data_IF_727048286674
#
_entry.id   IF_727048286674
#
_cell.length_a   1.000
_cell.length_b   1.000
_cell.length_c   1.000
_cell.angle_alpha   90.00
_cell.angle_beta   90.00
_cell.angle_gamma   90.00
#
_symmetry.space_group_name_H-M   'P 1'
#
loop_
_entity.id
_entity.type
_entity.pdbx_description
1 polymer ?
#
# COMPACT_ATOMS: atom_id res chain seq x y z
N UNK A 1 9.53 4.49 -4.48
CA UNK A 1 9.31 5.49 -4.68
C UNK A 1 7.53 5.15 -4.55
N UNK A 2 6.33 5.71 -4.11
CA UNK A 2 5.08 5.15 -4.27
C UNK A 2 4.38 5.05 -5.63
N UNK A 3 4.84 5.96 -6.28
CA UNK A 3 4.46 6.19 -8.16
C UNK A 3 4.62 4.39 -8.64
N UNK A 4 6.02 3.89 -8.56
CA UNK A 4 6.65 2.79 -9.14
C UNK A 4 5.82 1.46 -8.43
N UNK A 5 5.61 1.90 -7.15
CA UNK A 5 4.76 0.51 -6.44
C UNK A 5 3.56 0.32 -7.07
N UNK A 6 2.58 1.66 -7.34
CA UNK A 6 1.46 1.82 -8.24
C UNK A 6 1.37 1.06 -9.44
N UNK A 7 2.45 1.50 -9.85
CA UNK A 7 2.43 1.13 -11.60
C UNK A 7 2.92 -0.91 -11.30
N UNK A 8 3.46 -1.02 -10.40
CA UNK A 8 3.54 -2.52 -10.01
C UNK A 8 2.25 -3.32 -9.89
N UNK A 9 1.89 -2.94 -9.35
CA UNK A 9 0.81 -3.22 -8.31
C UNK A 9 -0.71 -3.67 -9.59
N UNK A 10 -0.89 -2.52 -10.19
CA UNK A 10 -1.72 -2.15 -11.52
C UNK A 10 -1.31 -3.39 -12.50
N UNK A 11 -0.11 -3.18 -12.83
CA UNK A 11 0.05 -4.07 -13.90
C UNK A 11 0.84 -5.44 -13.53
N UNK A 12 0.43 -6.04 -12.26
CA UNK A 12 0.65 -7.43 -11.97
C UNK A 12 0.08 -8.59 -12.71
N UNK A 13 -1.34 -8.52 -13.75
CA UNK A 13 -1.68 -9.13 -14.75
C UNK A 13 -0.44 -9.29 -15.92
N UNK A 14 0.56 -8.69 -16.10
CA UNK A 14 1.47 -8.61 -16.79
C UNK A 14 2.48 -9.89 -16.73
N UNK A 15 2.81 -9.90 -15.21
CA UNK A 15 3.84 -10.96 -14.91
C UNK A 15 3.00 -12.21 -14.41
N UNK A 16 1.94 -12.12 -13.81
CA UNK A 16 1.21 -12.87 -13.56
C UNK A 16 -0.80 -13.20 -13.90
N UNK A 17 -1.22 -13.84 -15.50
CA UNK A 17 -1.80 -13.48 -15.81
C UNK A 17 -3.24 -14.23 -14.78
N UNK A 18 -2.44 -15.24 -14.34
CA UNK A 18 -3.39 -16.07 -13.79
C UNK A 18 -2.88 -16.12 -12.84
N UNK A 19 -3.96 -15.56 -11.05
CA UNK A 19 -3.38 -15.94 -9.66
C UNK A 19 -4.38 -17.83 -9.80
N UNK A 20 -3.71 -18.91 -9.62
CA UNK A 20 -4.04 -20.16 -9.81
C UNK A 20 -3.51 -20.74 -8.27
N UNK A 21 -4.16 -21.19 -7.39
CA UNK A 21 -3.68 -21.93 -6.12
C UNK A 21 -3.55 -23.56 -6.77
N UNK A 22 -2.40 -24.02 -7.35
CA UNK A 22 -1.92 -25.47 -7.03
C UNK A 22 -1.47 -25.77 -6.30
N UNK A 23 -1.65 -27.49 -6.04
CA UNK A 23 -0.80 -28.23 -5.40
C UNK A 23 0.59 -28.23 -5.62
N UNK A 24 1.35 -27.62 -4.86
CA UNK A 24 3.02 -27.69 -5.08
C UNK A 24 3.70 -28.99 -5.82
N UNK A 25 4.12 -29.23 -6.73
CA UNK A 25 5.08 -30.17 -7.12
C UNK A 25 4.17 -31.03 -8.19
N UNK A 26 3.20 -29.96 -9.19
CA UNK A 26 3.01 -30.63 -10.78
C UNK A 26 1.65 -30.98 -10.14
N UNK A 27 0.82 -31.12 -9.35
CA UNK A 27 -0.44 -31.64 -8.58
C UNK A 27 -1.25 -30.98 -9.47
N UNK A 28 -3.00 -31.32 -9.91
CA UNK A 28 -3.96 -29.89 -9.88
C UNK A 28 -3.99 -29.07 -10.19
N UNK A 29 -4.12 -27.82 -10.90
CA UNK A 29 -5.08 -26.54 -10.10
C UNK A 29 -6.43 -26.57 -9.56
N UNK A 30 -6.00 -26.41 -8.58
CA UNK A 30 -7.56 -26.39 -7.62
C UNK A 30 -8.60 -25.41 -8.01
N UNK A 31 -7.97 -24.32 -7.92
CA UNK A 31 -8.62 -22.81 -8.50
C UNK A 31 -7.55 -21.77 -9.06
N UNK A 32 -8.39 -21.44 -10.25
CA UNK A 32 -8.06 -20.27 -11.44
C UNK A 32 -8.78 -18.91 -11.62
N UNK A 33 -8.40 -17.85 -11.02
CA UNK A 33 -8.66 -16.22 -11.68
C UNK A 33 -7.95 -15.42 -11.98
N UNK A 34 -8.80 -14.90 -13.04
CA UNK A 34 -7.59 -13.83 -13.58
C UNK A 34 -7.54 -12.38 -12.76
N UNK A 35 -6.26 -12.11 -13.18
CA UNK A 35 -5.43 -11.51 -11.99
C UNK A 35 -6.19 -10.09 -12.67
N UNK A 36 -6.31 -9.77 -13.28
CA UNK A 36 -7.16 -8.91 -13.97
C UNK A 36 -8.91 -8.31 -13.24
N UNK A 37 -9.25 -9.41 -12.73
CA UNK A 37 -10.36 -9.41 -12.15
C UNK A 37 -9.92 -9.25 -10.68
N UNK A 38 -9.25 -9.64 -10.38
CA UNK A 38 -8.57 -9.79 -8.72
C UNK A 38 -8.11 -8.41 -8.27
N UNK A 39 -7.25 -7.95 -9.01
CA UNK A 39 -6.30 -6.65 -9.21
C UNK A 39 -6.97 -5.57 -10.34
N UNK A 40 -8.15 -5.29 -9.48
CA UNK A 40 -9.07 -3.99 -10.11
C UNK A 40 -7.85 -2.72 -9.93
N UNK A 41 -8.09 -1.26 -10.51
CA UNK A 41 -7.33 -0.36 -9.91
C UNK A 41 -7.33 0.17 -8.93
N UNK A 42 -8.49 0.20 -8.09
CA UNK A 42 -8.86 0.21 -6.52
C UNK A 42 -7.99 -0.37 -5.75
N UNK A 43 -7.73 -1.83 -6.31
CA UNK A 43 -6.49 -3.36 -5.33
C UNK A 43 -5.76 -2.87 -5.41
N UNK A 44 -5.20 -2.18 -6.11
CA UNK A 44 -4.06 -1.81 -6.78
C UNK A 44 -3.56 -0.70 -6.27
N UNK A 45 -4.38 0.40 -6.42
CA UNK A 45 -4.05 1.54 -5.49
C UNK A 45 -3.90 1.49 -4.22
N UNK A 46 -4.85 0.44 -3.62
CA UNK A 46 -4.95 0.17 -1.67
C UNK A 46 -3.55 -0.71 -1.52
N UNK A 47 -3.25 -1.92 -2.27
CA UNK A 47 -2.16 -2.70 -1.60
C UNK A 47 -0.92 -1.26 -1.92
N UNK A 48 -0.99 -0.63 -3.16
CA UNK A 48 0.59 0.31 -3.42
C UNK A 48 0.48 1.27 -2.51
N UNK A 49 -0.78 2.27 -1.96
CA UNK A 49 -0.89 3.10 -0.78
C UNK A 49 -0.22 2.27 0.46
N UNK A 50 -1.18 0.96 0.98
CA UNK A 50 -1.05 0.64 2.31
C UNK A 50 0.30 -0.10 2.51
N UNK A 51 0.77 -0.67 1.67
CA UNK A 51 2.27 -1.50 2.01
C UNK A 51 2.97 -0.06 2.02
N UNK A 52 3.03 0.25 1.47
CA UNK A 52 4.01 2.48 1.37
C UNK A 52 4.17 2.85 2.63
N UNK A 53 2.59 3.59 2.92
CA UNK A 53 2.37 3.58 4.38
C UNK A 53 2.81 3.00 6.08
N UNK A 54 2.99 1.60 5.39
CA UNK A 54 2.78 0.41 6.54
C UNK A 54 4.57 0.58 6.91
N UNK A 55 5.33 0.41 5.70
CA UNK A 55 6.79 1.16 6.33
C UNK A 55 7.28 2.09 6.78
N UNK A 56 6.36 3.42 6.78
CA UNK A 56 6.85 4.50 7.42
C UNK A 56 5.76 4.41 9.12
N UNK A 57 4.93 3.83 8.66
CA UNK A 57 4.23 3.98 9.69
C UNK A 57 4.82 2.59 10.97
N UNK A 58 5.51 1.48 10.40
CA UNK A 58 6.51 0.93 11.30
C UNK A 58 7.94 1.60 11.89
N UNK A 59 8.31 2.21 11.00
CA UNK A 59 9.61 3.09 11.41
C UNK A 59 9.15 4.49 12.41
N UNK A 60 7.93 4.77 12.35
CA UNK A 60 7.78 5.95 13.37
C UNK A 60 7.24 5.23 14.54
N UNK A 61 6.63 4.32 14.93
CA UNK A 61 6.01 3.12 16.06
C UNK A 61 7.39 3.00 16.92
N UNK A 62 8.13 2.43 16.04
CA UNK A 62 9.67 1.73 16.37
C UNK A 62 10.37 2.70 16.90
N UNK A 63 10.61 4.05 16.31
CA UNK A 63 11.13 5.21 17.12
C UNK A 63 10.39 5.83 17.94
N UNK A 64 8.87 5.75 18.11
CA UNK A 64 8.20 6.38 19.24
C UNK A 64 8.69 5.27 20.76
N UNK A 65 9.01 4.19 20.38
CA UNK A 65 8.80 2.71 20.99
C UNK A 65 10.01 3.21 21.83
N UNK A 66 11.32 3.64 20.55
CA UNK A 66 12.52 3.98 21.54
C UNK A 66 13.06 5.11 21.86
N UNK A 67 12.20 5.75 21.62
CA UNK A 67 12.14 7.45 22.86
C UNK A 67 11.81 7.33 24.17
N UNK A 68 11.48 6.18 24.83
CA UNK A 68 10.99 6.09 26.10
C UNK A 68 12.07 5.75 26.62
N UNK A 69 12.73 6.21 27.77
CA UNK A 69 13.87 6.43 28.29
C UNK A 69 13.62 5.14 28.93
N UNK A 70 15.04 4.41 28.73
CA UNK A 70 15.48 2.79 29.25
C UNK A 70 14.97 2.40 30.47
N UNK A 71 15.47 3.51 31.43
CA UNK A 71 15.61 3.98 32.89
C UNK A 71 13.94 3.25 33.16
N UNK A 72 12.57 3.77 32.32
CA UNK A 72 11.56 3.19 32.35
C UNK A 72 11.16 1.89 32.29
N UNK A 73 11.86 0.85 31.82
CA UNK A 73 12.25 -0.18 31.29
C UNK A 73 12.54 -0.78 32.46
N UNK A 74 14.08 -0.76 32.64
CA UNK A 74 14.90 -1.56 34.55
C UNK A 74 13.81 -1.10 35.48
N UNK A 75 13.22 0.14 35.60
CA UNK A 75 11.97 0.14 36.59
C UNK A 75 11.10 -1.23 36.73
N UNK A 76 10.48 -0.75 35.58
CA UNK A 76 9.19 -2.10 35.52
C UNK A 76 9.87 -4.08 35.75
N UNK A 77 10.96 -3.94 35.72
CA UNK A 77 11.68 -5.27 35.21
C UNK A 77 11.80 -4.95 36.88
N UNK A 78 12.85 -4.05 37.76
CA UNK A 78 12.56 -4.58 38.98
C UNK A 78 11.68 -4.35 40.01
N UNK A 79 10.24 -3.73 39.39
CA UNK A 79 8.96 -4.09 40.03
C UNK A 79 8.05 -5.31 39.96
N UNK A 80 8.75 -6.29 39.12
CA UNK A 80 8.71 -7.27 38.89
C UNK A 80 7.32 -7.75 37.60
N UNK A 81 7.33 -6.23 36.78
CA UNK A 81 6.00 -7.19 36.16
C UNK A 81 6.65 -7.23 34.93
N UNK A 82 5.49 -8.65 34.44
CA UNK A 82 5.89 -9.22 33.13
C UNK A 82 5.97 -7.85 31.94
N UNK A 83 6.75 -8.56 30.82
CA UNK A 83 7.14 -7.48 29.63
C UNK A 83 5.88 -6.88 28.79
N UNK A 84 4.82 -7.95 29.10
CA UNK A 84 3.52 -7.37 28.84
C UNK A 84 2.85 -6.85 29.23
N UNK A 85 2.56 -6.42 30.84
CA UNK A 85 1.99 -5.16 31.59
C UNK A 85 2.83 -4.00 31.21
N UNK A 86 4.39 -4.10 31.49
CA UNK A 86 5.26 -2.90 31.30
C UNK A 86 4.22 -2.90 30.19
N UNK A 87 4.72 -3.34 28.65
CA UNK A 87 4.55 -2.65 27.75
C UNK A 87 3.30 -1.65 27.34
N UNK A 88 2.19 -2.73 27.96
CA UNK A 88 0.96 -2.16 28.06
C UNK A 88 0.81 -0.84 29.04
N UNK A 89 1.00 -0.79 30.19
CA UNK A 89 0.95 0.35 31.39
C UNK A 89 1.68 1.55 31.10
N UNK A 90 2.61 0.87 30.79
CA UNK A 90 4.07 1.91 30.98
C UNK A 90 4.48 2.35 29.68
N UNK A 91 5.07 1.52 28.60
CA UNK A 91 5.59 2.36 27.70
C UNK A 91 4.97 2.70 26.32
N UNK A 92 3.74 1.60 25.89
CA UNK A 92 3.29 1.84 25.06
C UNK A 92 2.35 3.48 25.25
N UNK A 93 1.62 3.88 26.39
CA UNK A 93 1.30 5.08 26.74
C UNK A 93 2.05 6.45 26.62
N UNK A 94 3.39 5.99 27.18
CA UNK A 94 4.39 7.37 26.84
C UNK A 94 4.87 7.10 25.25
N UNK A 95 4.67 6.11 24.58
CA UNK A 95 5.96 6.35 22.95
C UNK A 95 4.33 6.82 22.53
N UNK A 96 2.99 6.47 22.21
CA UNK A 96 1.98 7.38 21.69
C UNK A 96 2.26 8.79 21.90
N UNK A 97 2.99 9.48 22.85
CA UNK A 97 2.73 11.10 23.00
C UNK A 97 3.75 11.32 21.55
N UNK A 98 5.04 10.22 21.43
CA UNK A 98 5.92 11.01 20.46
C UNK A 98 5.56 10.01 18.83
N UNK A 99 4.43 9.25 18.85
CA UNK A 99 3.80 8.41 17.48
C UNK A 99 2.50 9.21 16.75
N UNK A 100 1.70 9.63 17.57
CA UNK A 100 0.55 10.32 17.39
C UNK A 100 1.11 12.29 16.27
N UNK A 101 1.78 12.79 16.85
CA UNK A 101 2.59 13.29 16.08
C UNK A 101 2.66 13.30 14.21
N UNK A 102 3.58 12.81 14.57
CA UNK A 102 4.33 12.29 12.94
C UNK A 102 3.26 11.28 12.49
N UNK A 103 2.58 10.43 12.81
CA UNK A 103 0.93 9.93 12.05
C UNK A 103 0.44 10.94 11.59
N UNK A 104 -0.44 11.69 12.05
CA UNK A 104 -0.47 13.27 11.53
C UNK A 104 -0.38 13.77 10.43
N UNK A 105 1.33 14.11 10.42
CA UNK A 105 1.86 14.34 9.45
C UNK A 105 1.87 12.96 7.78
N UNK A 106 1.96 11.97 8.30
CA UNK A 106 2.07 10.75 7.31
C UNK A 106 0.31 10.96 6.42
N UNK A 107 -0.51 10.73 7.67
CA UNK A 107 -2.16 10.98 7.36
C UNK A 107 -2.27 12.34 6.20
N UNK A 108 -1.72 13.45 6.54
CA UNK A 108 -2.14 14.47 5.35
C UNK A 108 -0.77 14.16 3.89
N UNK A 109 0.39 13.76 4.29
CA UNK A 109 0.73 12.96 3.16
C UNK A 109 0.22 12.19 2.19
N UNK A 110 -0.48 11.19 3.06
CA UNK A 110 -0.93 9.96 2.24
C UNK A 110 -2.38 10.81 1.62
N UNK A 111 -3.29 11.91 1.49
CA UNK A 111 -4.20 12.46 1.68
C UNK A 111 -3.56 12.95 -0.06
N UNK A 112 -2.16 13.51 0.22
CA UNK A 112 -1.60 13.96 -1.12
C UNK A 112 -1.16 13.42 -2.09
N UNK A 113 -0.69 11.98 -1.47
CA UNK A 113 -0.67 10.46 -2.49
C UNK A 113 -1.71 10.31 -2.95
N UNK A 114 -3.10 9.78 -2.52
CA UNK A 114 -4.04 9.38 -3.15
C UNK A 114 -4.04 10.24 -4.65
N UNK A 115 -3.85 11.68 -4.44
CA UNK A 115 -3.94 12.25 -6.29
C UNK A 115 -2.66 11.55 -7.15
N UNK A 116 -1.74 11.00 -6.60
CA UNK A 116 -1.09 9.52 -7.61
C UNK A 116 -1.79 8.67 -8.07
N UNK A 117 -2.61 7.82 -7.25
CA UNK A 117 -3.68 7.00 -8.02
C UNK A 117 -4.64 7.62 -9.45
N UNK A 118 -4.28 8.79 -9.04
CA UNK A 118 -4.84 8.74 -11.33
C UNK A 118 -4.62 8.47 -12.02
N UNK A 119 -3.02 8.18 -12.06
CA UNK A 119 -2.33 7.51 -12.69
C UNK A 119 -2.90 6.06 -13.37
N UNK A 120 -2.65 5.24 -12.81
CA UNK A 120 -3.22 4.09 -12.74
C UNK A 120 -4.86 3.65 -12.43
N UNK A 121 -5.70 4.40 -12.53
CA UNK A 121 -6.92 4.94 -12.34
C UNK A 121 -7.60 5.45 -13.62
N UNK A 122 -6.14 5.91 -14.38
CA UNK A 122 -6.55 6.68 -15.78
C UNK A 122 -5.78 5.85 -16.62
N UNK A 123 -6.70 4.45 -17.01
CA UNK A 123 -6.51 3.90 -17.97
C UNK A 123 -7.90 4.54 -18.96
N UNK A 124 -7.59 6.48 -19.13
CA UNK A 124 -8.65 7.17 -19.00
C UNK A 124 -9.65 6.60 -20.58
N UNK A 125 -10.32 6.66 -20.77
CA UNK A 125 -10.99 6.30 -22.09
C UNK A 125 -9.83 6.90 -22.83
N UNK A 126 -9.25 8.12 -22.80
CA UNK A 126 -8.53 9.02 -23.53
C UNK A 126 -7.22 8.13 -24.14
N UNK A 127 -6.57 7.46 -23.04
CA UNK A 127 -5.38 6.39 -23.24
C UNK A 127 -6.47 5.17 -24.47
N UNK A 128 -7.28 4.52 -24.11
CA UNK A 128 -7.79 4.04 -24.98
C UNK A 128 -7.97 4.15 -26.18
N UNK A 129 -8.28 5.79 -26.31
CA UNK A 129 -8.56 6.32 -27.32
C UNK A 129 -7.42 6.52 -28.40
N UNK A 130 -6.37 6.80 -27.24
CA UNK A 130 -5.07 7.09 -27.59
C UNK A 130 -4.63 6.12 -28.73
N UNK A 131 -4.52 4.50 -27.51
CA UNK A 131 -4.07 3.22 -28.53
C UNK A 131 -4.41 2.94 -29.83
N UNK A 132 -5.78 3.44 -30.14
CA UNK A 132 -7.14 2.89 -31.33
C UNK A 132 -6.48 4.13 -32.36
N UNK A 133 -6.42 5.42 -31.93
CA UNK A 133 -5.82 6.46 -32.65
C UNK A 133 -4.63 6.28 -33.38
N UNK A 134 -3.67 6.15 -32.61
CA UNK A 134 -2.08 5.60 -33.11
C UNK A 134 -2.32 4.22 -33.78
N UNK A 135 -3.38 3.60 -34.12
CA UNK A 135 -3.26 2.53 -35.10
C UNK A 135 -4.07 2.28 -36.38
N UNK A 136 -5.32 3.58 -36.02
CA UNK A 136 -5.79 3.79 -37.32
C UNK A 136 -5.61 5.00 -38.00
N UNK A 137 -4.98 5.82 -37.52
CA UNK A 137 -4.37 7.10 -37.62
C UNK A 137 -5.74 8.16 -37.53
N UNK A 138 -6.69 8.05 -36.95
CA UNK A 138 -8.23 8.87 -36.62
C UNK A 138 -7.92 9.60 -35.84
N UNK A 139 -7.40 10.70 -35.64
CA UNK A 139 -7.02 11.11 -34.64
C UNK A 139 -8.43 12.00 -34.28
N UNK A 140 -8.97 12.65 -35.10
CA UNK A 140 -10.10 14.10 -34.31
C UNK A 140 -11.06 13.19 -34.16
N UNK A 141 -11.64 12.37 -34.97
CA UNK A 141 -12.64 11.53 -34.48
C UNK A 141 -12.85 10.47 -32.86
N UNK A 142 -11.58 9.92 -32.91
CA UNK A 142 -11.75 9.29 -31.74
C UNK A 142 -11.61 10.01 -30.32
N UNK A 143 -10.83 11.20 -30.77
CA UNK A 143 -10.74 12.23 -29.34
C UNK A 143 -12.12 13.33 -29.34
N UNK A 144 -13.49 13.12 -30.35
CA UNK A 144 -14.55 13.86 -29.93
C UNK A 144 -15.47 12.49 -28.94
N UNK A 145 -15.46 11.31 -29.26
CA UNK A 145 -16.08 10.35 -28.79
C UNK A 145 -15.06 10.05 -27.47
N UNK A 146 -14.10 10.56 -26.67
CA UNK A 146 -13.06 10.75 -25.69
C UNK A 146 -13.30 11.77 -24.69
N UNK A 147 -14.37 12.63 -24.83
CA UNK A 147 -14.57 13.99 -24.59
C UNK A 147 -16.50 13.97 -23.52
#
# INVERSE_FOLDING_TARGET
>A
PLLVQLIFWYNLSTLFPQISLAVPFGGPILASWNTNDVITPLTAAIAGLALNEAAYMAEIIRAGLQSVDNGQVETTQAFGMSRARALRRIIIPQAMRAIIPPTGNQLISMIKATSLVSVIAMGDLLYSVQAVYNRTFEIIPMLMVAV
#
